data_IF_521729833094
#
_entry.id   IF_521729833094
#
_cell.length_a   1.000
_cell.length_b   1.000
_cell.length_c   1.000
_cell.angle_alpha   90.00
_cell.angle_beta   90.00
_cell.angle_gamma   90.00
#
_symmetry.space_group_name_H-M   'P 1'
#
loop_
_entity.id
_entity.type
_entity.pdbx_description
1 polymer ?
#
# COMPACT_ATOMS: atom_id res chain seq x y z
N UNK A 1 0.45 13.57 16.13
CA UNK A 1 0.34 14.39 15.15
C UNK A 1 0.52 14.32 13.59
N UNK A 2 0.16 15.39 13.00
CA UNK A 2 -0.14 14.98 11.91
C UNK A 2 1.69 14.96 11.23
N UNK A 3 2.66 16.06 11.73
CA UNK A 3 3.61 15.36 12.08
C UNK A 3 4.76 14.21 11.76
N UNK A 4 4.03 13.54 12.64
CA UNK A 4 4.41 12.57 13.15
C UNK A 4 3.93 11.07 12.00
N UNK A 5 2.42 11.73 11.68
CA UNK A 5 2.01 10.32 10.19
C UNK A 5 3.03 10.89 8.83
N UNK A 6 3.34 11.53 8.65
CA UNK A 6 4.14 12.20 7.75
C UNK A 6 5.11 11.65 7.95
N UNK A 7 6.64 11.93 9.20
CA UNK A 7 7.56 11.23 9.24
C UNK A 7 7.93 10.03 9.28
N UNK A 8 6.76 9.07 10.02
CA UNK A 8 6.61 7.47 9.64
C UNK A 8 6.40 7.29 7.96
N UNK A 9 5.63 8.40 7.37
CA UNK A 9 5.30 7.75 5.75
C UNK A 9 6.48 7.90 5.03
N UNK A 10 7.45 8.75 5.44
CA UNK A 10 8.75 8.89 4.96
C UNK A 10 9.75 8.06 5.24
N UNK A 11 9.67 7.03 6.19
CA UNK A 11 10.14 6.15 6.41
C UNK A 11 9.96 4.70 5.03
N UNK A 12 8.95 4.88 4.43
CA UNK A 12 8.40 3.84 3.67
C UNK A 12 8.94 4.67 1.79
N UNK A 13 8.48 5.98 2.28
CA UNK A 13 9.14 6.64 0.78
C UNK A 13 10.50 6.62 0.08
N UNK A 14 11.14 6.79 0.98
CA UNK A 14 12.54 7.05 0.81
C UNK A 14 12.93 5.54 0.38
N UNK A 15 12.70 4.51 0.64
CA UNK A 15 13.02 3.43 0.28
C UNK A 15 12.68 2.89 -1.34
N UNK A 16 14.26 3.11 -1.49
CA UNK A 16 14.44 3.36 -3.12
C UNK A 16 14.43 1.44 -3.01
N UNK A 17 14.78 0.55 -2.20
CA UNK A 17 14.39 -0.70 -2.20
C UNK A 17 13.65 -1.47 -2.52
N UNK A 18 12.71 -0.66 -2.44
CA UNK A 18 11.25 -0.99 -2.51
C UNK A 18 10.46 0.12 -3.69
N UNK A 19 10.43 -0.19 -4.82
CA UNK A 19 10.27 0.66 -5.72
C UNK A 19 8.61 1.48 -5.95
N UNK A 20 7.97 0.16 -5.41
CA UNK A 20 6.34 0.47 -5.15
C UNK A 20 6.15 1.63 -3.78
N UNK A 21 6.76 1.87 -2.54
CA UNK A 21 6.81 2.74 -1.69
C UNK A 21 7.65 4.16 -1.95
N UNK A 22 8.74 4.26 -3.06
CA UNK A 22 9.41 5.38 -3.47
C UNK A 22 8.31 5.97 -4.29
N UNK A 23 7.80 6.97 -3.63
CA UNK A 23 6.85 7.49 -4.54
C UNK A 23 6.14 8.82 -3.90
N UNK A 24 5.95 10.04 -4.01
CA UNK A 24 5.06 11.04 -3.22
C UNK A 24 3.52 10.97 -2.87
N UNK A 25 3.03 9.70 -3.67
CA UNK A 25 1.75 9.51 -2.79
C UNK A 25 1.66 8.51 -1.94
N UNK A 26 2.91 8.07 -1.73
CA UNK A 26 2.77 7.40 -0.35
C UNK A 26 2.74 8.34 0.89
N UNK A 27 3.46 9.61 1.23
CA UNK A 27 3.21 10.55 2.21
C UNK A 27 1.86 11.28 2.26
N UNK A 28 1.35 11.22 0.96
CA UNK A 28 0.20 11.74 0.84
C UNK A 28 -1.29 11.00 1.14
N UNK A 29 -1.09 9.90 0.91
CA UNK A 29 -2.28 8.81 1.04
C UNK A 29 -2.00 8.75 2.89
N UNK A 30 -0.61 8.55 3.43
CA UNK A 30 -1.09 8.52 5.04
C UNK A 30 -1.50 9.86 5.55
N UNK A 31 -1.27 10.94 5.30
CA UNK A 31 -1.98 12.08 6.14
C UNK A 31 -3.08 12.13 5.19
N UNK A 32 -3.30 12.19 4.39
CA UNK A 32 -4.71 11.72 3.93
C UNK A 32 -5.87 11.18 4.84
N UNK A 33 -5.45 9.85 4.45
CA UNK A 33 -6.26 9.34 5.93
C UNK A 33 -6.31 9.57 6.88
N UNK A 34 -5.02 10.10 7.34
CA UNK A 34 -5.58 10.41 9.38
C UNK A 34 -6.11 11.72 9.47
N UNK A 35 -6.15 12.54 8.30
CA UNK A 35 -7.00 13.57 8.21
C UNK A 35 -8.31 13.37 8.55
N UNK A 36 -8.91 12.33 7.56
CA UNK A 36 -10.52 12.26 7.03
C UNK A 36 -10.74 11.40 7.69
N UNK A 37 -9.82 10.20 8.11
CA UNK A 37 -10.51 9.35 8.96
C UNK A 37 -10.58 10.04 10.82
N UNK A 38 -9.66 10.61 10.69
CA UNK A 38 -9.85 11.58 12.28
C UNK A 38 -11.24 11.98 12.13
N UNK A 39 -11.65 12.92 10.69
CA UNK A 39 -12.78 13.85 10.69
C UNK A 39 -14.09 12.99 10.64
N UNK A 40 -13.65 12.27 10.64
CA UNK A 40 -14.76 10.96 10.43
C UNK A 40 -15.47 10.76 12.28
N UNK A 41 -13.94 10.22 13.36
CA UNK A 41 -13.81 9.97 14.58
C UNK A 41 -14.41 11.47 15.23
N UNK A 42 -14.41 12.40 15.04
CA UNK A 42 -14.79 13.37 15.47
C UNK A 42 -16.33 13.74 14.82
N UNK A 43 -16.64 13.34 14.72
CA UNK A 43 -17.99 13.72 13.92
C UNK A 43 -17.89 14.52 13.10
N UNK A 44 -16.98 15.39 12.41
CA UNK A 44 -16.78 16.41 11.56
C UNK A 44 -17.34 15.36 9.89
N UNK A 45 -19.13 15.10 9.86
CA UNK A 45 -19.55 13.90 9.02
C UNK A 45 -18.89 15.12 7.69
N UNK A 46 -19.19 16.70 7.72
CA UNK A 46 -19.30 17.11 6.26
C UNK A 46 -17.44 16.95 5.08
N UNK A 47 -16.65 17.09 6.31
CA UNK A 47 -15.54 17.18 5.88
C UNK A 47 -14.87 15.99 5.65
N UNK A 48 -15.35 14.59 6.43
CA UNK A 48 -15.36 13.44 5.98
C UNK A 48 -15.81 12.66 4.78
N UNK A 49 -17.00 13.16 3.94
CA UNK A 49 -17.10 12.32 3.12
C UNK A 49 -17.06 13.14 1.88
N UNK A 50 -16.44 14.43 2.22
CA UNK A 50 -15.70 14.91 0.62
C UNK A 50 -14.00 14.66 0.61
N UNK A 51 -13.49 14.35 1.90
CA UNK A 51 -12.22 13.53 2.20
C UNK A 51 -12.03 12.41 1.73
N UNK A 52 -12.97 11.43 2.05
CA UNK A 52 -13.35 9.99 1.32
C UNK A 52 -13.48 9.94 -0.18
N UNK A 53 -13.89 10.50 -0.64
CA UNK A 53 -13.54 10.72 -2.58
C UNK A 53 -11.87 11.14 -2.66
N UNK A 54 -11.76 12.39 -2.35
CA UNK A 54 -10.06 12.68 -2.31
C UNK A 54 -9.49 11.28 -2.37
N UNK A 55 -9.40 10.80 -1.13
CA UNK A 55 -8.74 9.54 -0.26
C UNK A 55 -8.78 8.67 -1.40
N UNK A 56 -9.78 8.21 -1.68
CA UNK A 56 -10.36 7.28 -2.88
C UNK A 56 -9.79 7.44 -4.22
N UNK A 57 -9.57 8.68 -4.30
CA UNK A 57 -8.97 8.75 -5.65
C UNK A 57 -7.56 8.49 -5.73
N UNK A 58 -6.75 9.47 -4.60
CA UNK A 58 -4.89 9.30 -4.29
C UNK A 58 -5.37 7.86 -4.20
N UNK A 59 -5.79 6.62 -3.64
CA UNK A 59 -5.54 5.77 -3.60
C UNK A 59 -5.37 4.76 -4.66
N UNK A 60 -6.56 5.20 -5.23
CA UNK A 60 -6.86 4.42 -7.00
C UNK A 60 -5.44 4.84 -7.48
N UNK A 61 -4.93 6.59 -7.59
CA UNK A 61 -4.01 6.12 -8.37
C UNK A 61 -2.57 6.04 -8.02
N UNK A 62 -2.54 6.00 -6.41
CA UNK A 62 -1.60 5.42 -6.06
C UNK A 62 -1.13 3.70 -6.30
N UNK A 63 -2.03 2.84 -6.22
CA UNK A 63 -2.11 1.63 -6.78
C UNK A 63 -1.90 1.50 -8.34
N UNK A 64 -2.32 2.50 -9.29
CA UNK A 64 -1.96 2.74 -10.86
C UNK A 64 -0.72 2.79 -11.07
N UNK A 65 0.29 3.99 -10.30
CA UNK A 65 1.90 3.99 -10.62
C UNK A 65 2.73 2.91 -9.72
N UNK A 66 1.81 2.16 -8.38
CA UNK A 66 2.38 1.39 -7.95
C UNK A 66 2.97 0.16 -8.52
N UNK A 67 2.11 0.05 -9.68
CA UNK A 67 1.98 -1.36 -9.84
C UNK A 67 2.97 -1.85 -10.97
N UNK A 68 3.01 -0.08 -11.68
CA UNK A 68 4.51 -0.35 -13.22
C UNK A 68 5.77 0.56 -11.82
N UNK A 69 5.73 0.78 -10.82
CA UNK A 69 7.03 0.93 -10.47
C UNK A 69 8.72 -0.05 -10.17
N UNK A 70 7.95 -1.16 -10.02
CA UNK A 70 9.10 -2.23 -10.04
C UNK A 70 9.59 -2.33 -11.59
N UNK A 71 9.10 -2.10 -12.39
CA UNK A 71 9.49 -2.25 -13.97
C UNK A 71 10.28 -0.84 -14.62
N UNK A 72 9.36 0.34 -14.46
CA UNK A 72 9.93 1.50 -14.20
C UNK A 72 11.51 1.88 -13.08
N UNK A 73 11.45 0.84 -12.41
CA UNK A 73 12.92 1.06 -11.79
C UNK A 73 14.17 0.61 -12.67
N UNK A 74 13.94 0.19 -13.37
CA UNK A 74 14.96 -0.56 -14.58
C UNK A 74 16.12 -1.31 -13.68
N UNK A 75 15.69 -1.84 -12.67
CA UNK A 75 16.52 -2.56 -11.63
C UNK A 75 16.36 -3.88 -11.98
N UNK A 76 17.63 -4.38 -12.77
CA UNK A 76 17.66 -6.04 -12.81
C UNK A 76 18.54 -6.74 -12.12
N UNK A 77 19.17 -8.29 -12.37
CA UNK A 77 20.23 -8.21 -11.59
C UNK A 77 21.59 -8.35 -12.22
N UNK A 78 21.49 -7.51 -13.45
CA UNK A 78 22.86 -7.56 -14.26
C UNK A 78 23.28 -5.86 -13.61
N UNK A 79 22.03 -5.39 -13.27
CA UNK A 79 22.65 -3.29 -12.63
C UNK A 79 22.66 -3.95 -10.94
N UNK A 80 22.12 -4.85 -10.63
CA UNK A 80 22.22 -5.04 -9.16
C UNK A 80 23.70 -5.91 -8.86
N UNK A 81 23.68 -6.52 -9.55
CA UNK A 81 25.25 -6.60 -8.94
C UNK A 81 26.54 -6.19 -9.89
N UNK A 82 25.98 -5.56 -11.02
CA UNK A 82 26.80 -4.30 -11.36
C UNK A 82 27.88 -5.33 -12.67
N UNK A 83 27.12 -6.72 -12.86
CA UNK A 83 27.96 -7.57 -14.02
C UNK A 83 27.30 -7.39 -14.89
N UNK A 84 26.49 -6.99 -15.79
CA UNK A 84 25.58 -6.70 -16.90
C UNK A 84 26.86 -6.59 -18.05
N UNK A 85 27.55 -5.38 -17.40
CA UNK A 85 28.90 -5.49 -18.79
C UNK A 85 29.98 -5.94 -19.16
N UNK A 86 29.91 -7.48 -18.52
CA UNK A 86 30.71 -8.29 -18.73
C UNK A 86 29.84 -9.20 -19.35
N UNK A 87 28.58 -9.33 -19.07
CA UNK A 87 28.14 -10.90 -20.15
C UNK A 87 26.45 -10.76 -19.04
N UNK A 88 25.67 -11.56 -19.82
CA UNK A 88 24.04 -11.96 -19.20
C UNK A 88 24.51 -13.00 -18.04
N UNK A 89 23.97 -12.09 -16.59
CA UNK A 89 24.04 -12.84 -15.37
C UNK A 89 23.54 -13.44 -14.95
N UNK A 90 23.45 -15.02 -14.76
CA UNK A 90 22.82 -15.65 -13.99
C UNK A 90 23.08 -16.52 -12.71
N UNK A 91 22.52 -16.56 -11.90
CA UNK A 91 22.53 -17.36 -10.85
C UNK A 91 23.01 -18.57 -11.08
N UNK A 92 23.95 -19.11 -10.87
CA UNK A 92 25.25 -20.58 -10.60
C UNK A 92 24.35 -21.54 -10.11
N UNK A 93 24.46 -21.03 -8.11
CA UNK A 93 23.62 -21.84 -7.89
C UNK A 93 22.22 -20.93 -7.06
N UNK A 94 21.41 -21.71 -6.60
CA UNK A 94 20.57 -20.63 -5.44
C UNK A 94 21.08 -20.47 -3.76
N UNK A 95 21.53 -19.39 -3.47
CA UNK A 95 22.12 -18.97 -2.32
C UNK A 95 21.75 -19.86 -1.06
N UNK A 96 20.17 -20.28 -0.96
CA UNK A 96 19.98 -21.31 -0.16
C UNK A 96 19.29 -22.49 -1.01
N UNK A 97 19.62 -23.91 -0.57
CA UNK A 97 18.91 -24.94 -0.86
C UNK A 97 17.50 -25.08 -0.07
N UNK A 98 17.06 -24.03 1.02
CA UNK A 98 15.53 -24.38 1.05
C UNK A 98 14.84 -22.89 1.70
N UNK A 99 13.65 -23.41 1.61
CA UNK A 99 12.97 -21.63 1.84
C UNK A 99 13.52 -21.10 2.76
N UNK A 100 14.16 -19.56 2.26
CA UNK A 100 14.85 -18.81 3.43
C UNK A 100 13.53 -17.50 3.73
N UNK A 101 13.35 -17.28 4.98
CA UNK A 101 12.98 -16.09 5.63
C UNK A 101 12.25 -15.37 4.70
N UNK A 102 13.51 -14.75 3.82
CA UNK A 102 13.42 -13.47 2.44
C UNK A 102 12.20 -13.98 1.86
N UNK A 103 12.58 -15.20 1.22
CA UNK A 103 11.40 -15.64 0.04
C UNK A 103 10.40 -16.23 0.40
N UNK A 104 9.75 -16.00 2.10
CA UNK A 104 8.49 -16.09 2.81
C UNK A 104 8.08 -14.72 2.76
N UNK A 105 8.64 -13.92 3.13
CA UNK A 105 7.83 -12.35 3.99
C UNK A 105 8.16 -11.38 2.74
N UNK A 106 9.30 -11.53 2.20
CA UNK A 106 9.12 -10.01 1.06
C UNK A 106 8.83 -10.62 -0.07
N UNK A 107 8.45 -11.60 -0.78
CA UNK A 107 7.72 -12.32 -1.93
C UNK A 107 6.36 -12.93 -1.81
N UNK A 108 5.28 -12.40 -1.15
CA UNK A 108 4.65 -12.55 -0.26
C UNK A 108 3.06 -12.87 -1.78
N UNK A 109 3.56 -14.00 -1.85
CA UNK A 109 2.79 -15.35 -2.92
C UNK A 109 1.24 -14.87 -2.42
N UNK A 110 0.46 -15.12 -1.42
CA UNK A 110 -0.73 -15.55 -1.23
C UNK A 110 -1.36 -13.86 -1.01
N UNK A 111 -0.72 -13.02 -0.91
CA UNK A 111 -1.41 -11.36 -0.49
C UNK A 111 -1.57 -11.12 -2.25
N UNK A 112 -0.65 -11.40 -2.95
CA UNK A 112 -1.08 -10.86 -4.06
C UNK A 112 -1.67 -11.67 -5.03
N UNK A 113 -1.87 -12.83 -4.95
CA UNK A 113 -3.04 -13.87 -5.91
C UNK A 113 -4.13 -13.31 -5.35
N UNK A 114 -4.93 -12.63 -4.21
CA UNK A 114 -5.95 -12.17 -4.00
C UNK A 114 -6.17 -9.96 -3.91
N UNK A 115 -4.80 -9.52 -4.15
CA UNK A 115 -4.71 -8.49 -4.39
C UNK A 115 -5.81 -7.64 -4.86
N UNK A 116 -6.60 -8.02 -6.07
CA UNK A 116 -7.46 -7.59 -6.66
C UNK A 116 -9.18 -7.19 -5.80
N UNK A 117 -9.01 -8.40 -5.58
CA UNK A 117 -10.01 -8.42 -4.59
C UNK A 117 -10.51 -8.00 -3.10
N UNK A 118 -9.38 -7.59 -2.52
CA UNK A 118 -8.76 -6.94 -1.48
C UNK A 118 -8.61 -5.68 -1.44
N UNK A 119 -8.54 -5.01 -2.61
CA UNK A 119 -8.66 -3.87 -2.96
C UNK A 119 -9.98 -3.31 -3.51
N UNK A 120 -10.74 -3.85 -3.52
CA UNK A 120 -12.15 -3.75 -4.00
C UNK A 120 -13.21 -3.54 -2.32
N UNK A 121 -12.28 -4.67 -2.11
CA UNK A 121 -13.15 -4.63 -0.15
C UNK A 121 -12.66 -3.50 0.28
N UNK A 122 -11.03 -3.32 0.60
CA UNK A 122 -10.86 -1.94 1.18
C UNK A 122 -11.12 -0.95 0.83
N UNK A 123 -11.69 -0.67 -0.78
CA UNK A 123 -12.14 0.78 -0.77
C UNK A 123 -13.51 0.51 -0.84
N UNK A 124 -14.57 -0.41 -0.65
CA UNK A 124 -15.70 -0.66 -0.10
C UNK A 124 -15.86 -0.28 1.23
N UNK A 125 -14.83 -0.74 1.94
CA UNK A 125 -15.26 -1.06 3.84
C UNK A 125 -14.78 0.70 3.78
N UNK A 126 -13.90 0.76 3.79
CA UNK A 126 -12.38 2.64 3.51
C UNK A 126 -13.63 3.76 3.46
N UNK A 127 -14.39 3.65 2.03
CA UNK A 127 -15.02 4.93 1.65
C UNK A 127 -16.16 4.41 1.20
N UNK A 128 -16.68 3.83 0.68
CA UNK A 128 -17.93 3.44 0.10
C UNK A 128 -19.63 3.25 1.57
N UNK A 129 -18.96 2.36 2.35
CA UNK A 129 -19.71 2.34 3.29
C UNK A 129 -19.64 3.35 4.14
N UNK A 130 -18.63 3.79 4.88
CA UNK A 130 -18.89 5.95 5.55
C UNK A 130 -19.50 6.76 4.33
N UNK A 131 -19.13 6.52 3.07
CA UNK A 131 -20.01 7.52 2.27
C UNK A 131 -21.10 7.28 2.66
N UNK A 132 -22.00 5.87 2.31
CA UNK A 132 -23.52 5.83 2.46
C UNK A 132 -24.15 5.92 3.81
N UNK A 133 -23.21 5.40 5.27
CA UNK A 133 -23.43 6.07 6.62
C UNK A 133 -24.47 7.09 6.42
N UNK A 134 -23.27 8.34 6.12
CA UNK A 134 -23.28 9.88 6.37
C UNK A 134 -24.27 10.03 5.24
N UNK A 135 -24.69 9.73 4.33
CA UNK A 135 -25.47 10.04 3.76
C UNK A 135 -26.52 9.75 4.42
N UNK A 136 -26.92 8.83 4.93
CA UNK A 136 -28.07 7.94 5.53
C UNK A 136 -28.17 8.81 7.22
N UNK A 137 -26.99 10.11 7.13
CA UNK A 137 -27.76 10.61 8.37
C UNK A 137 -27.16 10.05 9.83
N UNK A 138 -25.70 9.55 8.95
CA UNK A 138 -25.25 8.55 10.20
C UNK A 138 -24.17 10.39 11.18
N UNK A 139 -24.68 10.88 11.68
CA UNK A 139 -24.22 11.61 12.83
C UNK A 139 -23.95 10.76 14.57
N UNK A 140 -25.22 10.50 14.66
CA UNK A 140 -25.25 9.55 15.58
C UNK A 140 -25.38 8.01 15.71
N UNK A 141 -25.37 7.68 16.81
CA UNK A 141 -25.56 6.24 17.06
C UNK A 141 -25.09 4.99 16.47
N UNK A 142 -26.05 4.06 15.70
CA UNK A 142 -24.93 2.74 15.05
C UNK A 142 -25.43 2.97 13.80
N UNK A 143 -25.44 3.94 12.88
CA UNK A 143 -24.86 4.24 11.81
C UNK A 143 -23.40 4.60 11.46
N UNK A 144 -23.44 5.48 12.68
CA UNK A 144 -21.80 6.36 12.88
C UNK A 144 -20.73 4.83 13.47
N UNK A 145 -21.35 4.83 14.21
CA UNK A 145 -20.32 3.04 14.40
C UNK A 145 -20.38 2.61 13.99
N UNK A 146 -20.97 2.26 12.56
CA UNK A 146 -20.61 1.26 11.79
C UNK A 146 -19.84 2.16 10.64
N UNK A 147 -20.16 3.25 10.37
CA UNK A 147 -19.32 3.99 9.34
C UNK A 147 -17.67 4.16 9.58
N UNK A 148 -17.67 3.86 11.21
CA UNK A 148 -16.10 4.24 11.83
C UNK A 148 -15.45 2.88 11.61
N UNK A 149 -16.41 2.15 12.08
CA UNK A 149 -15.85 0.45 12.08
C UNK A 149 -15.28 -0.31 10.63
N UNK A 150 -16.34 -0.01 10.29
CA UNK A 150 -16.42 -0.04 8.58
C UNK A 150 -14.79 0.44 8.11
N UNK A 151 -14.55 1.55 8.08
CA UNK A 151 -13.57 2.54 7.88
C UNK A 151 -12.25 2.12 8.27
N UNK A 152 -11.96 1.83 9.84
CA UNK A 152 -11.12 1.09 10.28
C UNK A 152 -10.42 -0.43 9.66
N UNK A 153 -11.56 -1.42 9.42
CA UNK A 153 -11.08 -2.72 8.87
C UNK A 153 -11.03 -2.24 7.27
N UNK A 154 -11.25 -1.40 6.74
CA UNK A 154 -10.83 -0.66 5.25
C UNK A 154 -9.76 -0.24 5.14
N UNK A 155 -8.96 0.68 5.91
CA UNK A 155 -7.90 0.81 5.90
C UNK A 155 -6.61 0.07 6.61
N UNK A 156 -7.24 -1.04 7.29
CA UNK A 156 -6.31 -2.37 7.84
C UNK A 156 -6.22 -3.33 6.44
N UNK A 157 -7.35 -3.49 5.73
CA UNK A 157 -6.85 -4.44 4.86
C UNK A 157 -6.24 -3.34 3.48
N UNK A 158 -6.61 -2.38 3.46
CA UNK A 158 -5.30 -1.17 2.52
C UNK A 158 -4.21 -1.52 2.88
N UNK A 159 -3.93 -1.34 4.28
CA UNK A 159 -2.71 -0.69 4.82
C UNK A 159 -1.57 -2.57 4.76
N UNK A 160 -2.35 -3.68 5.19
CA UNK A 160 -2.19 -4.80 4.91
C UNK A 160 -1.33 -5.09 3.46
N UNK A 161 -2.13 -4.89 2.34
CA UNK A 161 -2.19 -4.91 0.93
C UNK A 161 -0.82 -3.95 0.66
N UNK A 162 -0.77 -2.51 1.23
CA UNK A 162 0.42 -2.07 1.41
C UNK A 162 1.95 -2.92 1.10
N UNK A 163 1.54 -3.62 2.27
CA UNK A 163 2.65 -4.35 2.47
C UNK A 163 2.97 -5.65 1.83
N UNK A 164 1.97 -6.24 1.71
CA UNK A 164 1.70 -7.70 1.03
C UNK A 164 2.22 -7.70 -0.49
N UNK A 165 2.06 -6.69 -1.20
CA UNK A 165 1.92 -6.10 -2.51
C UNK A 165 4.04 -5.48 -2.54
N UNK A 166 4.30 -4.98 -1.53
CA UNK A 166 5.80 -4.76 -1.62
C UNK A 166 6.91 -5.78 -2.15
N UNK A 167 7.35 -5.01 -3.12
CA UNK A 167 9.11 -5.83 -4.17
C UNK A 167 10.11 -5.57 -3.84
N UNK A 168 10.31 -6.17 -2.86
CA UNK A 168 11.78 -5.43 -2.08
C UNK A 168 13.47 -6.00 -3.68
N UNK A 169 13.60 -5.08 -4.16
CA UNK A 169 14.84 -5.50 -5.32
C UNK A 169 15.99 -6.51 -4.50
N UNK A 170 16.08 -6.91 -3.51
CA UNK A 170 16.88 -8.02 -3.08
C UNK A 170 16.09 -9.56 -4.00
N UNK A 171 14.86 -9.64 -3.89
CA UNK A 171 14.43 -10.88 -4.81
C UNK A 171 14.97 -11.22 -6.09
N UNK A 172 15.68 -10.24 -6.63
CA UNK A 172 16.20 -10.20 -7.59
C UNK A 172 17.83 -11.37 -7.61
N UNK A 173 18.28 -11.18 -6.30
CA UNK A 173 19.40 -12.11 -6.02
C UNK A 173 19.15 -13.53 -5.52
N UNK A 174 17.45 -13.64 -5.90
CA UNK A 174 17.46 -14.79 -5.64
C UNK A 174 16.62 -15.65 -6.67
N UNK A 175 17.03 -15.11 -8.11
CA UNK A 175 16.32 -15.14 -9.25
C UNK A 175 14.65 -15.50 -9.08
N UNK A 176 13.95 -14.54 -8.38
CA UNK A 176 12.59 -14.95 -8.17
C UNK A 176 12.55 -13.01 -8.41
N UNK A 177 11.55 -12.87 -9.37
CA UNK A 177 10.71 -12.01 -10.40
C UNK A 177 9.66 -12.02 -9.02
N UNK A 178 8.84 -11.15 -8.24
CA UNK A 178 7.99 -11.46 -7.86
C UNK A 178 6.33 -11.21 -8.28
#
# INVERSE_FOLDING_TARGET
SVVTVFTTSMIYAQLKTVPRWNHWSTPVLFVSLSIFGGALMTGQVTVAMYGFVAVGLIQIFAWFISDSSFSKSGTTIETATGLGNIGKVRMFEPPHTGTNYLLKEMVYIIGRKHAAKLRVIAIILMIVIPILMIGMGAQHGIKAIIAVLSHVVGVFASRWLFFAQAEHVVGLYYGKRG
#
